data_IF_900173295819
#
_entry.id   IF_900173295819
#
_cell.length_a   1.000
_cell.length_b   1.000
_cell.length_c   1.000
_cell.angle_alpha   90.00
_cell.angle_beta   90.00
_cell.angle_gamma   90.00
#
_symmetry.space_group_name_H-M   'P 1'
#
loop_
_entity.id
_entity.type
_entity.pdbx_description
1 polymer ?
#
# COMPACT_ATOMS: atom_id res chain seq x y z
N UNK A 1 1.86 -16.19 -22.31
CA UNK A 1 0.93 -14.67 -22.71
C UNK A 1 1.08 -14.24 -24.50
N UNK A 2 0.06 -13.82 -24.76
CA UNK A 2 0.07 -12.93 -26.24
C UNK A 2 0.89 -11.57 -25.82
N UNK A 3 1.47 -10.90 -26.79
CA UNK A 3 2.21 -9.52 -27.09
C UNK A 3 0.97 -8.78 -26.79
N UNK A 4 -0.26 -8.95 -27.47
CA UNK A 4 -1.71 -8.31 -27.74
C UNK A 4 -2.02 -8.11 -26.40
N UNK A 5 -1.84 -9.28 -25.33
CA UNK A 5 -3.05 -9.35 -23.92
C UNK A 5 -2.01 -8.79 -23.16
N UNK A 6 -0.48 -8.64 -23.45
CA UNK A 6 0.18 -7.64 -22.26
C UNK A 6 0.27 -6.38 -23.06
N UNK A 7 0.04 -6.01 -23.51
CA UNK A 7 -0.32 -4.60 -24.07
C UNK A 7 -1.27 -3.79 -24.04
N UNK A 8 -2.78 -4.66 -23.86
CA UNK A 8 -3.97 -4.37 -23.62
C UNK A 8 -4.31 -4.53 -21.81
N UNK A 9 -3.09 -4.83 -21.50
CA UNK A 9 -3.30 -4.88 -19.67
C UNK A 9 -2.26 -3.83 -19.43
N UNK A 10 -1.32 -3.35 -20.15
CA UNK A 10 -0.65 -2.25 -19.87
C UNK A 10 -0.95 -0.89 -19.86
N UNK A 11 -1.95 -0.84 -21.22
CA UNK A 11 -3.04 -0.37 -21.34
C UNK A 11 -3.69 0.50 -20.32
N UNK A 12 -4.50 -0.23 -20.04
CA UNK A 12 -5.70 -0.82 -19.43
C UNK A 12 -4.73 -0.35 -17.80
N UNK A 13 -3.87 -0.64 -17.42
CA UNK A 13 -3.11 -0.40 -15.80
C UNK A 13 -2.91 1.23 -15.99
N UNK A 14 -2.33 1.74 -17.30
CA UNK A 14 -2.37 3.45 -17.43
C UNK A 14 -3.11 3.95 -17.10
N UNK A 15 -4.19 3.67 -17.78
CA UNK A 15 -5.77 4.34 -17.61
C UNK A 15 -6.60 4.23 -16.00
N UNK A 16 -6.11 3.35 -15.70
CA UNK A 16 -6.26 2.79 -14.19
C UNK A 16 -5.83 4.06 -13.32
N UNK A 17 -4.02 3.69 -13.64
CA UNK A 17 -3.81 4.72 -12.01
C UNK A 17 -3.94 6.23 -12.43
N UNK A 18 -4.23 6.60 -13.88
CA UNK A 18 -4.46 8.34 -14.35
C UNK A 18 -5.76 8.78 -13.38
N UNK A 19 -6.32 7.73 -13.87
CA UNK A 19 -8.29 7.95 -13.21
C UNK A 19 -8.04 7.52 -11.66
N UNK A 20 -7.29 6.73 -10.79
CA UNK A 20 -6.65 7.01 -9.64
C UNK A 20 -6.77 8.27 -9.30
N UNK A 21 -5.51 8.59 -9.82
CA UNK A 21 -4.85 10.21 -9.56
C UNK A 21 -5.89 11.35 -9.29
N UNK A 22 -6.92 11.04 -10.49
CA UNK A 22 -7.58 12.04 -11.06
C UNK A 22 -9.13 11.94 -9.77
N UNK A 23 -9.20 10.72 -9.10
CA UNK A 23 -10.10 10.72 -7.82
C UNK A 23 -9.31 11.19 -6.75
N UNK A 24 -8.12 11.26 -6.63
CA UNK A 24 -7.68 11.49 -5.48
C UNK A 24 -7.61 13.04 -5.35
N UNK A 25 -7.29 13.96 -6.31
CA UNK A 25 -6.80 14.73 -6.32
C UNK A 25 -8.79 15.40 -6.04
N UNK A 26 -9.39 15.18 -6.92
CA UNK A 26 -10.68 15.63 -6.92
C UNK A 26 -12.16 15.30 -6.43
N UNK A 27 -11.84 13.83 -5.67
CA UNK A 27 -13.48 13.44 -5.14
C UNK A 27 -12.71 12.96 -3.45
N UNK A 28 -10.96 13.00 -3.16
CA UNK A 28 -10.61 12.90 -1.86
C UNK A 28 -10.58 13.79 -0.84
N UNK A 29 -11.18 15.31 -1.07
CA UNK A 29 -11.16 16.48 -0.11
C UNK A 29 -12.43 16.02 0.50
N UNK A 30 -13.20 16.03 -0.20
CA UNK A 30 -14.82 16.12 0.62
C UNK A 30 -15.31 14.67 0.82
N UNK A 31 -14.34 13.30 0.74
CA UNK A 31 -14.63 11.80 1.15
C UNK A 31 -14.44 12.34 2.49
N UNK A 32 -15.51 11.26 3.37
CA UNK A 32 -15.29 10.77 5.05
C UNK A 32 -14.32 9.79 4.95
N UNK A 33 -13.63 9.78 6.01
CA UNK A 33 -12.32 8.61 5.80
C UNK A 33 -13.24 6.79 5.20
N UNK A 34 -14.00 6.31 5.86
CA UNK A 34 -14.69 5.20 5.45
C UNK A 34 -14.68 5.25 3.81
N UNK A 35 -15.38 6.71 3.51
CA UNK A 35 -15.83 6.93 1.55
C UNK A 35 -13.90 6.40 1.03
N UNK A 36 -13.15 7.02 1.27
CA UNK A 36 -12.13 7.07 1.08
C UNK A 36 -11.37 5.81 1.21
N UNK A 37 -11.58 5.02 2.44
CA UNK A 37 -10.98 3.39 2.49
C UNK A 37 -11.78 2.58 2.00
N UNK A 38 -13.00 2.74 1.40
CA UNK A 38 -14.10 2.44 0.27
C UNK A 38 -13.31 2.22 -1.03
N UNK A 39 -13.22 3.35 -1.74
CA UNK A 39 -12.31 3.63 -2.77
C UNK A 39 -10.90 2.63 -3.40
N UNK A 40 -10.06 3.31 -2.03
CA UNK A 40 -9.03 2.64 -2.24
C UNK A 40 -8.91 1.10 -2.33
N UNK A 41 -9.90 0.29 -1.25
CA UNK A 41 -10.14 -0.92 -1.61
C UNK A 41 -10.74 -1.65 -3.15
N UNK A 42 -11.57 -0.96 -3.02
CA UNK A 42 -12.56 -1.15 -4.77
C UNK A 42 -11.01 -0.93 -5.87
N UNK A 43 -10.30 0.40 -5.93
CA UNK A 43 -9.30 0.31 -6.68
C UNK A 43 -8.51 -0.23 -7.03
N UNK A 44 -7.86 -0.63 -5.62
CA UNK A 44 -7.14 -2.08 -5.72
C UNK A 44 -7.50 -3.33 -6.21
N UNK A 45 -8.71 -3.73 -5.88
CA UNK A 45 -8.80 -5.18 -6.44
C UNK A 45 -9.24 -4.91 -7.73
N UNK A 46 -9.68 -3.79 -8.61
CA UNK A 46 -9.43 -3.74 -10.24
C UNK A 46 -8.30 -3.02 -10.68
N UNK A 47 -6.79 -3.35 -9.55
CA UNK A 47 -5.41 -3.25 -9.80
C UNK A 47 -4.86 -4.39 -10.23
N UNK A 48 -5.24 -5.07 -9.24
CA UNK A 48 -4.78 -6.38 -9.18
C UNK A 48 -5.60 -7.27 -10.05
N UNK A 49 -6.93 -7.29 -10.26
CA UNK A 49 -7.39 -8.19 -11.44
C UNK A 49 -6.53 -7.53 -13.11
N UNK A 50 -6.29 -6.18 -13.33
CA UNK A 50 -6.19 -5.73 -14.45
C UNK A 50 -4.54 -6.75 -14.99
N UNK A 51 -3.83 -6.76 -13.47
CA UNK A 51 -2.17 -7.17 -13.59
C UNK A 51 -2.59 -9.07 -13.45
N UNK A 52 -3.68 -9.44 -13.88
CA UNK A 52 -4.02 -10.98 -13.35
C UNK A 52 -3.52 -11.26 -12.41
N UNK A 53 -3.14 -11.33 -11.26
CA UNK A 53 -2.76 -11.67 -9.93
C UNK A 53 -4.42 -12.97 -9.38
N UNK A 54 -4.36 -13.78 -9.04
CA UNK A 54 -5.33 -13.94 -8.63
C UNK A 54 -4.71 -14.45 -7.33
N UNK A 55 -5.78 -14.57 -6.04
CA UNK A 55 -5.26 -14.05 -4.22
C UNK A 55 -6.00 -15.73 -4.17
N UNK A 56 -5.66 -16.01 -3.14
CA UNK A 56 -5.92 -16.85 -2.61
C UNK A 56 -5.98 -16.79 -1.27
N UNK A 57 -7.12 -16.77 -0.60
CA UNK A 57 -7.17 -16.78 0.91
C UNK A 57 -7.90 -18.09 1.67
N UNK A 58 -6.62 -18.10 2.78
CA UNK A 58 -6.86 -19.23 3.95
C UNK A 58 -8.29 -18.64 4.62
N UNK A 59 -9.84 -19.57 4.42
CA UNK A 59 -10.24 -18.81 5.32
C UNK A 59 -10.44 -19.17 6.49
N UNK A 60 -9.83 -20.20 6.69
CA UNK A 60 -9.65 -20.32 8.63
C UNK A 60 -9.60 -19.61 9.20
N UNK A 61 -8.47 -18.52 8.67
CA UNK A 61 -7.73 -17.43 9.18
C UNK A 61 -7.98 -16.44 8.95
N UNK A 62 -9.38 -16.22 8.78
CA UNK A 62 -9.95 -14.91 8.20
C UNK A 62 -10.49 -14.50 9.80
N UNK A 63 -9.58 -13.86 10.81
CA UNK A 63 -10.25 -13.40 11.76
C UNK A 63 -10.66 -12.42 11.54
N UNK A 64 -11.83 -11.33 12.04
CA UNK A 64 -12.25 -10.45 12.00
C UNK A 64 -11.31 -8.66 11.76
N UNK A 65 -11.93 -8.44 11.09
CA UNK A 65 -11.14 -6.99 10.50
C UNK A 65 -10.30 -6.50 11.98
N UNK A 66 -9.42 -6.92 12.42
CA UNK A 66 -9.01 -6.48 13.88
C UNK A 66 -8.77 -4.88 13.34
N UNK A 67 -9.31 -4.14 13.95
CA UNK A 67 -8.81 -2.18 13.69
C UNK A 67 -9.01 -1.55 15.33
N UNK A 68 -7.66 -1.05 15.84
CA UNK A 68 -6.45 -0.54 14.65
C UNK A 68 -5.32 -2.02 15.20
N UNK A 69 -4.59 -2.08 13.97
CA UNK A 69 -4.01 -3.40 13.65
C UNK A 69 -2.49 -3.12 13.06
N UNK A 70 -0.84 -3.69 13.15
CA UNK A 70 0.10 -3.61 12.95
C UNK A 70 0.24 -5.06 11.92
N UNK A 71 0.10 -4.48 10.62
CA UNK A 71 0.28 -5.71 9.93
C UNK A 71 1.89 -5.55 9.26
N UNK A 72 2.85 -7.18 9.69
CA UNK A 72 4.03 -7.14 9.24
C UNK A 72 3.94 -8.24 8.07
N UNK A 73 4.39 -7.81 6.66
CA UNK A 73 4.45 -8.86 5.00
C UNK A 73 6.00 -9.18 4.82
N UNK A 74 6.45 -10.17 4.43
CA UNK A 74 7.19 -10.37 3.63
C UNK A 74 7.14 -9.31 2.12
N UNK A 75 8.06 -9.29 1.57
CA UNK A 75 7.94 -8.02 0.06
C UNK A 75 8.77 -8.56 -0.81
N UNK A 76 7.79 -8.54 -2.20
CA UNK A 76 7.77 -9.30 -3.42
C UNK A 76 7.64 -8.72 -4.40
N UNK A 77 6.63 -7.55 -4.56
CA UNK A 77 6.73 -6.92 -5.34
C UNK A 77 5.41 -5.14 -5.12
N UNK A 78 6.02 -4.05 -5.90
CA UNK A 78 4.31 -3.11 -5.47
C UNK A 78 3.50 -3.22 -5.68
N UNK A 79 3.35 -4.46 -5.95
CA UNK A 79 1.88 -4.72 -6.25
C UNK A 79 1.41 -5.38 -4.64
N UNK A 80 2.12 -5.66 -3.85
CA UNK A 80 2.11 -6.20 -2.31
C UNK A 80 0.69 -4.83 -1.57
N UNK A 81 1.34 -4.00 -1.96
CA UNK A 81 0.51 -2.42 -1.02
C UNK A 81 -1.27 -3.04 -1.89
N UNK A 82 -1.15 -2.99 -3.27
CA UNK A 82 -2.04 -3.04 -3.43
C UNK A 82 -3.62 -4.77 -2.93
N UNK A 83 -2.35 -5.38 -3.14
CA UNK A 83 -3.19 -6.90 -2.44
C UNK A 83 -3.60 -7.35 -0.83
N UNK A 84 -2.77 -6.27 -0.64
CA UNK A 84 -3.27 -5.64 1.70
C UNK A 84 -4.49 -4.93 1.78
N UNK A 85 -4.28 -3.57 0.88
CA UNK A 85 -5.48 -3.00 0.37
C UNK A 85 -6.67 -3.82 -0.29
N UNK A 86 -6.49 -4.86 -0.64
CA UNK A 86 -7.64 -6.03 -1.09
C UNK A 86 -8.69 -6.10 -0.01
N UNK A 87 -7.85 -6.35 1.03
CA UNK A 87 -8.50 -6.90 2.23
C UNK A 87 -8.77 -5.64 2.95
N UNK A 88 -8.00 -4.79 3.43
CA UNK A 88 -7.74 -3.73 4.26
C UNK A 88 -7.10 -2.92 3.86
N UNK A 89 -7.86 -1.70 3.69
CA UNK A 89 -6.85 -0.61 3.60
C UNK A 89 -5.86 0.00 4.85
N UNK A 90 -4.90 0.33 4.33
CA UNK A 90 -3.83 0.25 5.07
C UNK A 90 -2.90 1.57 5.29
N UNK A 91 -2.20 2.47 5.97
CA UNK A 91 -1.41 3.20 5.63
C UNK A 91 -0.02 2.43 5.65
N UNK A 92 0.52 2.46 4.83
CA UNK A 92 1.71 1.76 4.62
C UNK A 92 3.28 2.80 5.09
N UNK A 93 4.24 1.73 5.26
CA UNK A 93 5.47 3.00 5.75
C UNK A 93 6.47 2.60 4.54
N UNK A 94 6.67 3.66 3.81
CA UNK A 94 7.94 3.84 2.41
C UNK A 94 8.93 4.73 2.82
N UNK A 95 10.21 4.39 2.00
CA UNK A 95 11.28 4.88 1.98
C UNK A 95 10.89 6.81 1.38
N UNK A 96 11.64 7.51 2.33
CA UNK A 96 11.13 9.32 2.23
C UNK A 96 11.75 9.36 0.52
N UNK A 97 12.57 8.24 0.02
CA UNK A 97 13.07 9.30 -1.52
C UNK A 97 11.75 8.92 -2.39
N UNK A 98 11.22 7.85 -2.21
CA UNK A 98 9.76 7.88 -2.90
C UNK A 98 8.80 8.72 -2.96
N UNK A 99 8.82 10.02 -1.56
CA UNK A 99 8.54 11.12 -1.80
C UNK A 99 8.96 12.01 -2.64
N UNK A 100 9.77 12.03 -2.97
CA UNK A 100 10.44 12.95 -4.36
C UNK A 100 9.88 12.66 -6.11
N UNK A 101 9.42 10.85 -5.83
CA UNK A 101 9.16 10.63 -6.99
C UNK A 101 7.49 11.49 -7.99
N UNK A 102 7.95 11.77 -9.04
CA UNK A 102 6.48 12.25 -9.42
C UNK A 102 5.48 11.39 -9.75
N UNK A 103 4.50 12.11 -9.57
CA UNK A 103 2.88 11.12 -9.02
C UNK A 103 2.70 10.63 -7.78
N UNK A 104 3.59 9.57 -8.10
CA UNK A 104 4.16 8.17 -6.59
C UNK A 104 4.18 9.01 -5.33
N UNK A 105 4.79 9.69 -5.35
CA UNK A 105 5.34 10.81 -4.08
C UNK A 105 3.86 11.13 -3.56
N UNK A 106 3.31 12.44 -4.28
CA UNK A 106 2.00 13.06 -4.24
C UNK A 106 1.04 11.91 -4.19
N UNK A 107 1.03 10.78 -4.57
CA UNK A 107 -0.37 10.03 -4.15
C UNK A 107 -0.13 9.10 -2.91
N UNK A 108 0.98 9.08 -2.78
CA UNK A 108 1.37 8.57 -1.55
C UNK A 108 1.08 9.34 -0.27
N UNK A 109 1.31 10.70 -0.33
CA UNK A 109 1.00 11.88 0.85
C UNK A 109 -0.55 11.72 0.91
N UNK A 110 -1.38 11.91 -0.24
CA UNK A 110 -2.26 11.75 -0.10
C UNK A 110 -3.46 10.59 0.39
N UNK A 111 -2.73 9.22 -0.22
CA UNK A 111 -3.06 7.94 0.59
C UNK A 111 -2.61 7.93 1.95
N UNK A 112 -1.79 9.09 2.72
CA UNK A 112 -1.38 9.00 3.96
C UNK A 112 0.10 7.42 4.37
N UNK A 113 0.70 7.58 3.60
CA UNK A 113 1.87 6.92 3.50
C UNK A 113 2.73 7.42 4.64
N UNK A 114 3.11 7.10 5.29
CA UNK A 114 4.42 7.32 6.55
C UNK A 114 6.04 6.92 6.00
N UNK A 115 5.82 8.11 6.17
CA UNK A 115 7.79 8.59 4.97
C UNK A 115 8.81 7.86 5.72
N UNK A 116 9.73 7.50 6.19
CA UNK A 116 10.96 7.05 6.85
C UNK A 116 12.22 7.51 6.44
N UNK A 117 13.24 8.29 6.43
CA UNK A 117 14.84 8.51 6.11
C UNK A 117 15.09 7.55 6.75
N UNK A 118 16.64 7.00 6.06
CA UNK A 118 17.27 6.15 7.00
C UNK A 118 18.47 6.37 7.47
N UNK A 119 18.51 6.28 8.58
CA UNK A 119 19.98 6.40 9.00
C UNK A 119 20.50 7.63 10.13
N UNK A 120 19.04 8.59 11.01
CA UNK A 120 18.86 9.04 12.13
C UNK A 120 17.96 8.73 13.05
N UNK A 121 18.66 8.53 14.15
CA UNK A 121 17.66 8.12 15.59
C UNK A 121 16.14 9.47 15.11
N UNK A 122 16.35 10.28 15.12
CA UNK A 122 15.53 11.65 15.13
C UNK A 122 14.22 11.11 14.16
N UNK A 123 14.65 10.20 12.90
CA UNK A 123 13.71 9.78 11.95
C UNK A 123 13.19 8.70 12.57
N UNK A 124 13.55 7.80 13.28
CA UNK A 124 13.25 6.43 13.91
C UNK A 124 12.37 6.92 15.11
N UNK A 125 12.43 7.99 16.13
CA UNK A 125 11.40 8.31 17.24
C UNK A 125 10.52 9.01 16.45
N UNK A 126 10.57 9.81 14.97
CA UNK A 126 9.20 9.89 14.02
C UNK A 126 8.51 9.12 13.55
N UNK A 127 9.27 7.97 13.23
CA UNK A 127 8.19 6.92 12.86
C UNK A 127 7.57 6.03 13.87
N UNK A 128 8.16 5.72 14.51
CA UNK A 128 7.57 5.59 16.26
C UNK A 128 6.04 6.23 16.47
N UNK A 129 6.44 8.02 16.72
CA UNK A 129 5.26 8.20 17.35
C UNK A 129 4.42 8.41 15.85
N UNK A 130 4.48 8.47 14.57
CA UNK A 130 3.89 8.26 13.56
C UNK A 130 3.02 7.25 13.42
N UNK A 131 3.37 5.94 13.39
CA UNK A 131 2.93 4.56 14.16
C UNK A 131 2.18 4.31 15.43
N UNK A 132 2.09 5.11 16.40
CA UNK A 132 1.60 4.87 17.56
C UNK A 132 0.31 5.96 17.29
N UNK A 133 0.77 6.68 16.64
CA UNK A 133 -0.47 7.72 16.51
C UNK A 133 -1.61 7.37 15.62
N UNK A 134 -1.44 6.80 14.50
CA UNK A 134 -2.26 6.00 13.60
C UNK A 134 -3.00 4.89 14.45
N UNK A 135 -1.98 4.10 15.19
CA UNK A 135 -2.85 2.41 15.72
C UNK A 135 -3.72 3.68 16.88
N UNK A 136 -3.43 4.85 18.05
CA UNK A 136 -4.38 5.16 18.52
C UNK A 136 -5.56 5.54 17.98
N UNK A 137 -5.01 6.54 16.19
CA UNK A 137 -6.84 7.18 15.24
C UNK A 137 -7.36 6.18 15.61
N UNK A 138 -6.82 4.48 15.28
CA UNK A 138 -7.71 3.45 14.84
C UNK A 138 -7.93 2.77 13.97
N UNK A 139 -6.45 3.20 12.93
CA UNK A 139 -5.88 2.85 12.03
C UNK A 139 -5.09 1.36 11.37
N UNK A 140 -4.98 1.00 10.56
CA UNK A 140 -4.04 0.14 10.23
C UNK A 140 -3.06 0.41 9.64
N UNK A 141 -1.42 -0.12 10.09
CA UNK A 141 -0.36 0.48 9.37
C UNK A 141 -0.08 -1.05 9.04
N UNK A 142 0.71 -0.91 7.54
CA UNK A 142 0.88 -1.91 7.40
C UNK A 142 2.84 -1.65 6.75
N UNK A 143 3.64 -2.70 6.75
CA UNK A 143 5.14 -2.51 6.72
C UNK A 143 5.93 -3.33 6.33
N UNK A 144 6.67 -3.45 5.41
CA UNK A 144 7.47 -4.77 5.33
C UNK A 144 9.08 -4.32 5.85
N UNK A 145 9.40 -5.28 6.76
CA UNK A 145 10.62 -5.35 7.73
C UNK A 145 11.78 -5.69 6.75
N UNK A 146 11.60 -6.10 5.44
CA UNK A 146 12.84 -6.43 4.62
C UNK A 146 13.49 -5.60 3.82
N UNK A 147 12.68 -4.28 4.17
CA UNK A 147 13.28 -2.78 3.58
C UNK A 147 13.56 -2.58 2.04
N UNK A 148 13.63 -3.69 1.48
CA UNK A 148 13.16 -4.00 -0.39
C UNK A 148 12.57 -5.09 -0.58
N UNK A 149 12.38 -5.43 -1.99
CA UNK A 149 11.49 -6.63 -2.32
C UNK A 149 12.72 -7.93 -2.88
N UNK A 150 11.94 -9.02 -2.08
CA UNK A 150 12.71 -9.99 -2.22
C UNK A 150 12.14 -10.78 -3.86
N UNK A 151 13.16 -12.07 -4.18
CA UNK A 151 12.93 -12.66 -5.60
C UNK A 151 11.44 -13.66 -4.36
N UNK A 152 10.91 -14.08 -5.84
CA UNK A 152 9.55 -15.00 -4.96
C UNK A 152 9.50 -16.30 -4.56
N UNK A 153 9.54 -16.47 -3.67
CA UNK A 153 9.81 -17.56 -2.94
C UNK A 153 10.86 -17.53 -1.76
N UNK A 154 11.16 -16.57 -1.32
CA UNK A 154 12.17 -16.02 -0.60
C UNK A 154 12.16 -15.07 0.42
N UNK A 155 12.55 -15.29 1.91
CA UNK A 155 12.49 -14.22 2.40
C UNK A 155 13.18 -13.34 3.22
N UNK A 156 13.58 -12.22 2.86
CA UNK A 156 15.07 -11.65 3.31
C UNK A 156 15.02 -11.07 5.21
N UNK A 157 15.67 -11.73 5.89
CA UNK A 157 16.46 -10.64 7.28
C UNK A 157 15.25 -9.59 7.41
N UNK A 158 14.47 -9.94 8.41
CA UNK A 158 13.86 -8.86 8.51
C UNK A 158 14.96 -7.33 9.45
N UNK A 159 14.86 -6.35 9.33
CA UNK A 159 15.67 -5.28 10.16
C UNK A 159 14.87 -4.89 11.51
N UNK A 160 15.49 -5.10 12.14
CA UNK A 160 14.89 -4.88 13.90
C UNK A 160 15.20 -3.09 14.20
N UNK A 161 16.02 -2.27 13.14
CA UNK A 161 16.56 -0.58 13.64
C UNK A 161 15.53 -0.51 12.57
#
# INVERSE_FOLDING_TARGET
MSAVVTYLRLARLIVHLLVGLGKVGLLFPFLSAVGREARVQRWSRQLVAICGVRMRFDQTLQAQPVSPALIICNHISWLDIFVINTLHTCRFVAKSDIRGWPLIGWLCEHTGTIFIARGRARDVRRIYEGLVKSIHDGERVAFFPEGTTAPQGTVLPFHAN
#
